data_IF_380560983072
#
_entry.id   IF_380560983072
#
_cell.length_a   1.000
_cell.length_b   1.000
_cell.length_c   1.000
_cell.angle_alpha   90.00
_cell.angle_beta   90.00
_cell.angle_gamma   90.00
#
_symmetry.space_group_name_H-M   'P 1'
#
loop_
_entity.id
_entity.type
_entity.pdbx_description
1 polymer ?
#
# COMPACT_ATOMS: atom_id res chain seq x y z
N UNK A 1 -15.19 -13.14 13.78
CA UNK A 1 -13.66 -12.45 14.23
C UNK A 1 -13.40 -11.23 14.36
N UNK A 2 -14.39 -10.37 14.49
CA UNK A 2 -14.29 -9.13 14.50
C UNK A 2 -13.48 -8.62 13.75
N UNK A 3 -13.80 -8.90 12.17
CA UNK A 3 -13.11 -8.10 11.20
C UNK A 3 -14.19 -6.88 11.11
N UNK A 4 -13.65 -5.72 10.78
CA UNK A 4 -14.62 -4.39 10.33
C UNK A 4 -13.83 -3.72 9.02
N UNK A 5 -12.84 -3.89 8.43
CA UNK A 5 -11.92 -3.71 7.55
C UNK A 5 -11.19 -4.45 6.54
N UNK A 6 -11.49 -4.36 5.15
CA UNK A 6 -10.69 -5.45 4.29
C UNK A 6 -9.88 -4.47 3.32
N UNK A 7 -9.13 -5.12 2.77
CA UNK A 7 -8.69 -4.81 1.42
C UNK A 7 -8.52 -5.31 0.38
N UNK A 8 -8.83 -4.78 -0.50
CA UNK A 8 -9.22 -5.82 -1.91
C UNK A 8 -7.93 -6.21 -2.84
N UNK A 9 -7.84 -7.25 -2.15
CA UNK A 9 -6.17 -7.66 -2.60
C UNK A 9 -6.22 -8.40 -4.30
N UNK A 10 -5.98 -8.21 -5.24
CA UNK A 10 -5.07 -6.55 -5.43
C UNK A 10 -5.94 -6.10 -6.64
N UNK A 11 -6.98 -6.15 -6.67
CA UNK A 11 -8.60 -5.82 -7.59
C UNK A 11 -8.89 -5.09 -7.19
N UNK A 12 -9.81 -4.24 -7.82
CA UNK A 12 -10.97 -3.90 -8.00
C UNK A 12 -12.02 -5.24 -7.55
N UNK A 13 -12.97 -4.98 -6.38
CA UNK A 13 -14.44 -6.43 -6.45
C UNK A 13 -15.50 -6.32 -7.39
N UNK A 14 -16.09 -6.60 -7.14
CA UNK A 14 -17.38 -6.57 -8.11
C UNK A 14 -18.45 -5.42 -6.91
N UNK A 15 -18.68 -4.31 -8.04
CA UNK A 15 -19.45 -3.65 -7.56
C UNK A 15 -20.84 -3.68 -6.08
N UNK A 16 -21.21 -5.05 -6.24
CA UNK A 16 -22.16 -5.55 -5.39
C UNK A 16 -21.46 -5.82 -4.06
N UNK A 17 -20.66 -5.94 -4.61
CA UNK A 17 -19.27 -6.62 -2.60
C UNK A 17 -19.36 -5.13 -1.94
N UNK A 18 -18.96 -3.65 -3.07
CA UNK A 18 -19.01 -2.68 -2.16
C UNK A 18 -20.17 -1.72 -1.67
N UNK A 19 -21.80 -2.16 -2.36
CA UNK A 19 -22.80 -2.20 -2.30
C UNK A 19 -22.91 -3.01 -0.63
N UNK A 20 -22.51 -4.11 -0.62
CA UNK A 20 -23.26 -5.23 0.78
C UNK A 20 -22.01 -4.03 1.90
N UNK A 21 -20.39 -4.03 1.61
CA UNK A 21 -19.68 -3.21 2.22
C UNK A 21 -20.13 -1.36 3.00
N UNK A 22 -21.17 -1.32 2.25
CA UNK A 22 -22.16 -0.15 2.43
C UNK A 22 -22.87 0.07 3.28
N UNK A 23 -23.85 -1.28 3.35
CA UNK A 23 -24.70 -1.53 3.98
C UNK A 23 -24.40 -2.19 5.19
N UNK A 24 -23.33 -2.99 5.27
CA UNK A 24 -22.82 -4.04 6.74
C UNK A 24 -21.89 -2.59 7.25
N UNK A 25 -21.58 -1.29 6.80
CA UNK A 25 -20.80 -0.92 7.55
C UNK A 25 -19.03 -1.51 7.93
N UNK A 26 -18.56 -2.35 6.60
CA UNK A 26 -17.51 -3.01 6.40
C UNK A 26 -16.49 -2.06 5.76
N UNK A 27 -15.77 -1.22 6.16
CA UNK A 27 -14.57 -0.31 6.01
C UNK A 27 -14.04 -1.08 4.61
N UNK A 28 -13.28 -0.59 3.79
CA UNK A 28 -12.62 -0.32 2.60
C UNK A 28 -11.35 -0.06 2.19
N UNK A 29 -10.36 -0.84 2.39
CA UNK A 29 -9.21 -0.11 1.11
C UNK A 29 -9.45 -0.80 -0.29
N UNK A 30 -10.09 0.28 -0.92
CA UNK A 30 -10.14 -0.46 -2.52
C UNK A 30 -8.50 0.03 -3.31
N UNK A 31 -8.41 -1.51 -3.85
CA UNK A 31 -6.97 -0.92 -4.60
C UNK A 31 -7.22 -1.21 -5.67
N UNK A 32 -6.14 -0.36 -6.72
CA UNK A 32 -6.22 -0.86 -8.11
C UNK A 32 -5.35 -2.12 -8.96
N UNK A 33 -5.48 -2.48 -9.68
CA UNK A 33 -4.87 -3.35 -10.24
C UNK A 33 -3.73 -3.22 -11.26
N UNK A 34 -2.87 -3.01 -10.10
CA UNK A 34 -1.72 -2.86 -10.38
C UNK A 34 -0.57 -3.51 -9.55
N UNK A 35 0.10 -4.99 -10.20
CA UNK A 35 0.66 -5.50 -9.72
C UNK A 35 1.72 -5.98 -10.58
N UNK A 36 3.08 -6.20 -10.53
CA UNK A 36 4.28 -6.50 -10.94
C UNK A 36 5.57 -6.97 -10.59
N UNK A 37 5.46 -8.28 -9.72
CA UNK A 37 5.95 -8.86 -8.94
C UNK A 37 7.20 -9.43 -9.31
N UNK A 38 6.39 -9.91 -10.46
CA UNK A 38 8.03 -10.63 -10.73
C UNK A 38 9.10 -9.72 -12.02
N UNK A 39 8.77 -8.81 -11.88
CA UNK A 39 9.60 -7.81 -12.52
C UNK A 39 10.67 -7.14 -11.71
N UNK A 40 10.45 -7.51 -10.58
CA UNK A 40 11.63 -7.05 -9.36
C UNK A 40 11.06 -5.36 -8.87
N UNK A 41 12.16 -5.38 -7.70
CA UNK A 41 11.57 -3.88 -7.17
C UNK A 41 12.61 -2.72 -7.56
N UNK A 42 13.64 -3.00 -8.34
CA UNK A 42 14.72 -2.14 -8.82
C UNK A 42 15.01 -1.71 -9.86
N UNK A 43 15.93 -1.28 -10.65
CA UNK A 43 16.08 -1.10 -11.83
C UNK A 43 15.24 -1.50 -13.26
N UNK A 44 14.43 -2.86 -13.05
CA UNK A 44 13.71 -3.37 -13.93
C UNK A 44 12.52 -2.88 -13.82
N UNK A 45 12.12 -2.70 -12.51
CA UNK A 45 10.45 -2.70 -11.73
C UNK A 45 9.26 -1.75 -12.97
N UNK A 46 8.50 -2.19 -13.45
CA UNK A 46 7.59 -1.62 -14.35
C UNK A 46 7.42 0.04 -13.14
N UNK A 47 7.52 0.39 -12.75
CA UNK A 47 7.22 1.83 -11.80
C UNK A 47 8.22 2.79 -12.36
N UNK A 48 8.85 2.26 -12.89
CA UNK A 48 9.79 3.09 -13.20
C UNK A 48 10.09 3.28 -14.90
N UNK A 49 9.28 2.79 -15.67
CA UNK A 49 9.26 2.47 -16.94
C UNK A 49 7.89 3.39 -17.85
N UNK A 50 8.27 4.42 -18.62
CA UNK A 50 7.30 5.62 -18.53
C UNK A 50 6.60 4.99 -19.73
N UNK A 51 6.84 3.93 -20.37
CA UNK A 51 5.92 2.81 -21.43
C UNK A 51 4.66 2.70 -20.52
N UNK A 52 5.32 2.46 -19.49
CA UNK A 52 3.93 1.76 -18.52
C UNK A 52 3.08 2.93 -17.49
N UNK A 53 3.60 4.35 -17.79
CA UNK A 53 2.87 4.97 -16.96
C UNK A 53 1.22 5.57 -16.83
N UNK A 54 0.83 5.10 -18.70
CA UNK A 54 -0.49 5.09 -18.70
C UNK A 54 -1.10 4.10 -18.64
N UNK A 55 -0.72 2.49 -18.49
CA UNK A 55 -1.50 1.70 -17.62
C UNK A 55 -1.41 1.91 -16.19
N UNK A 56 -0.50 2.38 -15.18
CA UNK A 56 -0.34 2.75 -13.55
C UNK A 56 -1.98 3.39 -13.47
N UNK A 57 -2.05 5.11 -14.69
CA UNK A 57 -2.50 5.78 -14.47
C UNK A 57 -3.80 5.42 -14.65
N UNK A 58 -4.31 4.47 -15.65
CA UNK A 58 -5.57 4.22 -16.28
C UNK A 58 -5.95 3.00 -15.29
N UNK A 59 -5.63 2.26 -14.81
CA UNK A 59 -5.96 1.53 -13.52
C UNK A 59 -6.53 2.12 -12.25
N UNK A 60 -5.59 3.34 -11.80
CA UNK A 60 -6.09 4.06 -10.61
C UNK A 60 -7.37 4.82 -10.95
N UNK A 61 -7.47 5.47 -12.41
CA UNK A 61 -8.46 6.22 -12.50
C UNK A 61 -9.81 5.41 -13.01
N UNK A 62 -9.28 4.48 -13.26
CA UNK A 62 -11.08 3.61 -13.29
C UNK A 62 -11.51 2.82 -12.16
N UNK A 63 -10.67 2.75 -11.28
CA UNK A 63 -11.12 2.33 -9.83
C UNK A 63 -12.00 3.15 -9.38
N UNK A 64 -10.94 4.74 -8.89
CA UNK A 64 -11.42 5.74 -8.41
C UNK A 64 -12.78 6.68 -8.78
N UNK A 65 -12.85 6.88 -10.35
CA UNK A 65 -14.00 6.84 -11.19
C UNK A 65 -15.08 5.89 -10.74
N UNK A 66 -15.23 4.65 -10.83
CA UNK A 66 -16.22 3.28 -10.78
C UNK A 66 -16.23 3.83 -9.08
N UNK A 67 -15.97 3.77 -7.81
CA UNK A 67 -16.40 3.18 -6.92
C UNK A 67 -16.04 4.85 -5.96
N UNK A 68 -15.92 5.74 -6.28
CA UNK A 68 -15.92 7.33 -5.46
C UNK A 68 -16.80 7.57 -4.28
N UNK A 69 -18.52 6.85 -4.93
CA UNK A 69 -19.32 7.27 -4.60
C UNK A 69 -19.79 5.91 -2.84
N UNK A 70 -18.86 5.40 -2.61
CA UNK A 70 -19.43 4.27 -2.04
C UNK A 70 -18.74 4.91 -0.48
N UNK A 71 -19.49 5.00 0.42
CA UNK A 71 -19.48 5.58 2.04
C UNK A 71 -18.45 4.60 2.80
N UNK A 72 -18.39 3.09 2.31
CA UNK A 72 -17.31 2.49 2.79
C UNK A 72 -15.67 2.36 2.13
N UNK A 73 -15.46 3.06 1.21
CA UNK A 73 -14.22 3.01 0.93
C UNK A 73 -13.68 4.68 1.88
N UNK A 74 -12.54 3.37 2.45
CA UNK A 74 -12.13 5.12 3.55
C UNK A 74 -10.70 5.30 2.92
N UNK A 75 -9.42 4.41 2.23
CA UNK A 75 -8.84 4.66 1.87
C UNK A 75 -8.50 3.78 0.08
N UNK A 76 -7.58 4.69 -0.83
CA UNK A 76 -7.43 3.96 -1.91
C UNK A 76 -5.74 4.07 -1.75
N UNK A 77 -5.81 2.49 -2.16
CA UNK A 77 -4.62 2.11 -2.51
C UNK A 77 -4.01 1.94 -4.12
N UNK A 78 -2.89 2.12 -4.29
CA UNK A 78 -2.14 2.37 -6.04
C UNK A 78 -2.16 1.03 -6.23
N UNK A 79 -1.74 0.04 -5.97
CA UNK A 79 -1.36 -1.06 -6.17
C UNK A 79 -0.52 -2.36 -5.36
N UNK A 80 -0.29 -2.91 -5.61
CA UNK A 80 0.61 -3.86 -5.09
C UNK A 80 2.00 -4.44 -5.59
N UNK A 81 3.33 -4.83 -4.41
CA UNK A 81 4.33 -5.59 -5.27
C UNK A 81 4.95 -5.07 -6.70
N UNK A 82 4.64 -4.17 -6.99
CA UNK A 82 4.78 -3.22 -8.43
C UNK A 82 6.45 -2.49 -8.54
N UNK A 83 7.66 -2.35 -7.31
CA UNK A 83 8.65 -1.48 -6.79
C UNK A 83 7.79 -0.25 -6.91
N UNK A 84 8.64 0.71 -6.52
CA UNK A 84 8.20 2.11 -6.77
C UNK A 84 9.27 3.80 -7.44
N UNK A 85 8.35 4.14 -7.88
CA UNK A 85 9.02 4.84 -9.28
C UNK A 85 8.15 6.13 -9.90
N UNK A 86 8.48 6.72 -10.54
CA UNK A 86 7.33 8.09 -11.10
C UNK A 86 6.32 8.00 -11.41
N UNK A 87 5.93 6.39 -11.77
CA UNK A 87 4.61 5.98 -12.24
C UNK A 87 3.67 5.89 -11.27
N UNK A 88 4.29 5.58 -10.00
CA UNK A 88 3.37 5.53 -8.38
C UNK A 88 3.31 7.26 -8.28
N UNK A 89 4.34 7.88 -8.18
CA UNK A 89 4.32 9.35 -8.04
C UNK A 89 2.98 10.29 -8.97
N UNK A 90 3.19 9.51 -9.72
CA UNK A 90 1.91 10.31 -11.04
C UNK A 90 0.23 9.62 -10.68
N UNK A 91 0.33 8.58 -9.97
CA UNK A 91 -0.71 7.82 -9.87
C UNK A 91 -1.51 8.70 -8.45
N UNK A 92 -0.19 8.65 -7.58
CA UNK A 92 -1.05 9.80 -6.38
C UNK A 92 -1.21 11.24 -6.39
N UNK A 93 -0.92 11.62 -7.39
CA UNK A 93 -0.67 13.33 -7.46
C UNK A 93 -2.39 13.34 -8.22
N UNK A 94 -2.62 12.28 -9.51
CA UNK A 94 -3.99 12.19 -10.07
C UNK A 94 -4.98 12.12 -9.31
N UNK A 95 -4.69 10.75 -8.34
CA UNK A 95 -5.95 10.13 -6.71
C UNK A 95 -6.20 11.36 -6.19
N UNK A 96 -4.83 12.14 -5.45
CA UNK A 96 -5.12 13.08 -4.97
C UNK A 96 -6.01 14.29 -5.04
N UNK A 97 -5.48 14.70 -6.43
CA UNK A 97 -6.40 16.15 -7.32
C UNK A 97 -7.62 15.62 -7.43
N UNK A 98 -8.09 14.37 -7.88
CA UNK A 98 -9.40 14.20 -8.28
C UNK A 98 -10.50 13.67 -7.06
N UNK A 99 -9.80 13.17 -5.55
CA UNK A 99 -10.56 12.84 -4.75
C UNK A 99 -9.58 13.24 -3.64
N UNK A 100 -9.40 14.45 -3.19
CA UNK A 100 -8.90 14.69 -2.24
C UNK A 100 -8.87 14.90 -0.59
N UNK A 101 -10.63 14.33 -0.37
CA UNK A 101 -11.17 13.66 0.79
C UNK A 101 -10.40 12.29 1.41
N UNK A 102 -9.67 11.65 0.69
CA UNK A 102 -9.51 10.22 1.00
C UNK A 102 -7.89 9.90 1.05
N UNK A 103 -7.43 9.66 1.93
CA UNK A 103 -5.94 9.12 2.21
C UNK A 103 -5.62 8.01 0.89
N UNK A 104 -4.74 7.71 0.54
CA UNK A 104 -3.76 7.45 -0.39
C UNK A 104 -2.64 6.54 0.35
N UNK A 105 -3.15 4.88 0.07
CA UNK A 105 -1.55 4.16 0.48
C UNK A 105 -1.05 3.44 -0.34
N UNK A 106 0.43 3.33 -0.87
CA UNK A 106 0.97 2.34 -1.29
C UNK A 106 2.12 1.89 -0.51
N UNK A 107 2.27 0.17 -0.41
CA UNK A 107 3.62 -0.28 0.33
C UNK A 107 4.74 0.29 0.37
N UNK A 108 5.30 -0.02 -1.36
CA UNK A 108 6.47 0.40 -1.90
C UNK A 108 6.70 1.74 -1.80
N UNK A 109 5.91 3.07 -1.62
CA UNK A 109 6.21 4.50 -1.84
C UNK A 109 6.73 4.24 0.41
N UNK A 110 6.40 3.15 1.03
CA UNK A 110 6.77 3.49 1.79
C UNK A 110 7.08 4.71 3.36
N UNK A 111 8.08 5.59 3.39
CA UNK A 111 7.80 6.79 4.06
C UNK A 111 7.88 7.91 2.98
N UNK A 112 7.80 7.79 1.54
CA UNK A 112 8.40 8.78 0.33
C UNK A 112 7.08 9.47 0.57
N UNK A 113 6.79 10.68 -0.04
CA UNK A 113 5.66 11.72 -0.32
C UNK A 113 4.23 11.36 -1.38
N UNK A 114 4.55 9.91 -1.75
CA UNK A 114 3.32 9.86 -2.62
C UNK A 114 2.62 8.68 -2.14
N UNK A 115 3.08 8.74 -0.58
CA UNK A 115 2.00 8.03 0.40
C UNK A 115 1.50 8.83 1.74
N UNK A 116 0.12 8.62 1.68
CA UNK A 116 -0.23 8.98 3.03
C UNK A 116 -0.26 8.12 4.51
N UNK A 117 -0.02 7.02 4.50
CA UNK A 117 0.01 5.78 5.44
C UNK A 117 1.25 5.09 4.86
N UNK A 118 1.85 4.80 6.16
CA UNK A 118 3.11 3.59 6.01
C UNK A 118 2.38 2.12 6.09
N UNK A 119 2.21 1.47 5.15
CA UNK A 119 1.34 0.33 5.11
C UNK A 119 2.52 -0.46 4.79
N UNK A 120 3.87 -0.66 5.60
CA UNK A 120 4.45 -2.50 5.54
C UNK A 120 3.46 -3.37 5.62
N UNK A 121 4.12 -4.34 5.18
CA UNK A 121 3.82 -5.70 4.61
C UNK A 121 4.17 -6.31 5.76
N UNK A 122 3.60 -7.61 7.02
CA UNK A 122 4.41 -8.62 7.60
C UNK A 122 5.47 -8.03 8.65
N UNK A 123 4.93 -6.86 9.42
CA UNK A 123 5.66 -6.23 9.79
C UNK A 123 5.70 -6.45 11.50
N UNK A 124 7.24 -7.35 11.55
CA UNK A 124 7.36 -7.80 13.30
C UNK A 124 6.57 -6.93 14.20
N UNK A 125 6.64 -7.58 15.37
CA UNK A 125 5.80 -6.71 16.77
C UNK A 125 7.52 -5.50 17.06
N UNK A 126 8.24 -5.62 17.21
CA UNK A 126 9.61 -5.09 17.26
C UNK A 126 9.23 -3.56 16.57
N UNK A 127 9.07 -4.09 15.08
CA UNK A 127 9.24 -2.85 14.01
C UNK A 127 7.60 -1.95 14.15
N UNK A 128 7.02 -2.37 14.35
CA UNK A 128 5.66 -1.74 14.84
C UNK A 128 5.62 -0.94 16.18
N UNK A 129 6.60 -1.41 17.26
CA UNK A 129 7.05 -0.51 18.39
C UNK A 129 7.70 0.53 18.50
N UNK A 130 8.71 0.07 17.88
CA UNK A 130 9.90 1.06 17.33
C UNK A 130 9.38 2.37 16.47
N UNK A 131 8.63 1.86 14.95
CA UNK A 131 7.68 3.24 14.41
C UNK A 131 7.02 3.98 15.26
N UNK A 132 5.93 2.92 16.48
CA UNK A 132 5.02 4.01 17.02
C UNK A 132 5.91 5.14 18.17
N UNK A 133 6.91 4.45 18.80
CA UNK A 133 7.89 4.93 19.60
C UNK A 133 8.66 6.29 19.00
N UNK A 134 8.38 6.64 18.09
CA UNK A 134 9.49 7.67 16.97
C UNK A 134 10.38 7.30 17.27
N UNK A 135 11.54 6.54 17.65
CA UNK A 135 12.35 5.74 17.22
C UNK A 135 12.83 5.42 15.51
N UNK A 136 14.00 5.56 15.60
CA UNK A 136 14.80 5.48 13.86
C UNK A 136 14.84 4.04 13.63
N UNK A 137 13.65 4.02 12.70
CA UNK A 137 14.18 2.49 11.99
C UNK A 137 14.97 1.30 11.93
N UNK A 138 15.40 0.60 12.02
CA UNK A 138 16.78 0.16 11.82
C UNK A 138 16.90 -0.19 10.47
N UNK A 139 18.26 0.39 9.92
CA UNK A 139 18.60 -0.01 8.95
C UNK A 139 18.47 -1.69 8.95
N UNK A 140 17.69 -2.37 8.27
CA UNK A 140 17.65 -3.59 7.71
C UNK A 140 17.62 -4.79 9.17
N UNK A 141 15.79 -4.62 9.34
CA UNK A 141 16.08 -6.51 9.94
C UNK A 141 15.82 -7.34 8.56
N UNK A 142 17.47 -7.90 8.42
CA UNK A 142 17.75 -8.77 7.27
C UNK A 142 16.77 -10.35 8.03
N UNK A 143 16.08 -10.49 7.53
CA UNK A 143 15.41 -12.10 6.41
C UNK A 143 15.51 -11.90 5.02
N UNK A 144 15.86 -13.24 4.66
CA UNK A 144 15.83 -13.11 3.12
C UNK A 144 14.23 -12.71 2.44
N UNK A 145 13.17 -13.09 3.52
CA UNK A 145 11.34 -12.40 3.28
C UNK A 145 11.85 -10.91 3.38
N UNK A 146 12.36 -10.04 4.38
CA UNK A 146 12.36 -8.78 4.62
C UNK A 146 13.43 -7.90 3.54
N UNK A 147 14.24 -8.43 2.69
CA UNK A 147 14.87 -8.04 1.54
C UNK A 147 14.07 -7.76 0.28
N UNK A 148 12.99 -8.60 0.81
CA UNK A 148 11.87 -8.57 -0.62
C UNK A 148 10.93 -7.48 0.02
N UNK A 149 10.35 -7.16 1.33
CA UNK A 149 9.47 -6.32 1.86
C UNK A 149 9.57 -5.38 2.54
N UNK A 150 11.01 -4.90 3.24
CA UNK A 150 11.72 -3.68 4.20
C UNK A 150 12.46 -3.02 3.91
N UNK A 151 13.96 -4.01 3.55
CA UNK A 151 15.28 -3.69 3.52
C UNK A 151 15.34 -2.64 2.29
N UNK A 152 14.90 -2.38 1.68
CA UNK A 152 14.97 -1.49 0.11
C UNK A 152 14.37 -0.24 0.79
N UNK A 153 13.67 -0.16 2.21
CA UNK A 153 13.37 0.96 2.56
C UNK A 153 14.26 1.74 3.28
N UNK A 154 14.43 1.45 4.37
CA UNK A 154 15.60 2.09 5.38
C UNK A 154 17.35 2.51 4.36
N UNK A 155 17.20 2.05 3.59
CA UNK A 155 18.78 1.89 3.52
C UNK A 155 19.26 3.64 2.84
N UNK A 156 18.38 3.85 1.99
CA UNK A 156 18.73 4.96 0.90
C UNK A 156 17.84 5.93 0.69
N UNK A 157 17.35 6.61 2.10
CA UNK A 157 17.33 7.73 1.95
C UNK A 157 16.00 8.59 1.78
N UNK A 158 14.81 7.66 1.82
CA UNK A 158 13.38 8.07 1.50
C UNK A 158 13.19 9.32 2.74
N UNK A 159 13.95 10.20 2.80
CA UNK A 159 13.32 11.46 4.09
C UNK A 159 11.93 12.11 3.16
N UNK A 160 11.15 11.89 3.47
CA UNK A 160 9.81 12.51 3.31
C UNK A 160 10.23 14.26 3.62
N UNK A 161 10.13 14.98 2.62
CA UNK A 161 9.83 16.47 2.70
C UNK A 161 8.73 17.07 4.02
N UNK A 162 8.19 15.91 4.35
CA UNK A 162 7.51 15.88 5.75
C UNK A 162 8.02 15.51 7.12
N UNK A 163 9.45 15.90 6.98
CA UNK A 163 10.11 15.90 8.17
C UNK A 163 9.34 16.02 9.46
N UNK A 164 9.36 15.40 10.53
CA UNK A 164 8.50 15.03 11.68
C UNK A 164 7.15 15.04 11.66
N UNK A 165 6.44 14.68 10.87
CA UNK A 165 5.06 14.00 10.33
C UNK A 165 4.90 12.55 10.77
N UNK A 166 4.54 12.24 12.04
CA UNK A 166 3.90 10.48 12.16
C UNK A 166 3.23 10.28 11.30
N UNK A 167 3.11 9.40 10.68
CA UNK A 167 2.17 8.76 9.40
C UNK A 167 1.00 7.87 9.78
N UNK A 168 0.04 7.45 10.10
CA UNK A 168 -0.40 6.36 10.44
C UNK A 168 0.30 5.16 9.94
N UNK A 169 0.35 3.96 10.71
CA UNK A 169 0.79 3.48 10.17
C UNK A 169 -0.19 1.86 10.32
N UNK A 170 -0.60 1.42 9.12
CA UNK A 170 -1.46 0.24 8.83
C UNK A 170 -1.00 -0.48 7.88
N UNK A 171 -0.86 -2.09 8.62
CA UNK A 171 -0.08 -2.95 7.99
C UNK A 171 -1.20 -3.86 6.27
N UNK A 172 -1.16 -3.28 5.25
CA UNK A 172 -1.25 -3.82 4.55
C UNK A 172 -1.41 -5.35 4.50
N UNK A 173 -0.75 -6.73 5.19
CA UNK A 173 -0.80 -7.36 4.82
C UNK A 173 -0.54 -8.08 6.16
N UNK A 174 -0.76 -8.40 7.23
CA UNK A 174 -0.25 -8.71 9.02
C UNK A 174 0.40 -10.25 8.84
N UNK A 175 -0.19 -11.20 8.44
CA UNK A 175 0.27 -12.53 7.87
C UNK A 175 0.43 -13.14 7.10
N UNK A 176 1.50 -13.75 6.44
CA UNK A 176 2.86 -14.33 5.02
C UNK A 176 1.74 -15.96 4.92
N UNK A 177 0.95 -15.76 4.41
CA UNK A 177 0.14 -17.36 4.72
C UNK A 177 0.22 -17.59 2.93
N UNK A 178 1.44 -18.55 2.75
CA UNK A 178 1.54 -18.93 1.75
C UNK A 178 1.62 -20.31 1.55
N UNK A 179 1.66 -21.40 0.76
CA UNK A 179 1.65 -23.06 0.70
C UNK A 179 0.80 -23.55 1.68
N UNK A 180 1.52 -24.11 2.67
CA UNK A 180 0.86 -24.58 4.14
C UNK A 180 1.37 -23.92 5.10
N UNK A 181 2.36 -22.63 4.66
CA UNK A 181 1.84 -21.89 6.31
C UNK A 181 1.31 -21.05 6.33
N UNK A 182 1.21 -20.38 7.55
CA UNK A 182 0.51 -19.31 8.19
C UNK A 182 1.54 -18.31 9.32
N UNK A 183 2.78 -17.47 9.20
CA UNK A 183 3.35 -17.31 9.57
C UNK A 183 3.16 -15.91 10.53
N UNK A 184 3.00 -16.54 11.72
CA UNK A 184 2.69 -15.06 12.80
C UNK A 184 1.17 -15.13 12.90
N UNK A 185 0.36 -15.51 12.75
CA UNK A 185 -1.14 -15.55 12.79
C UNK A 185 -2.04 -15.55 14.23
N UNK A 186 -0.54 -16.45 14.93
CA UNK A 186 -1.56 -16.56 16.08
C UNK A 186 -0.45 -15.59 17.19
N UNK A 187 0.07 -14.71 16.69
CA UNK A 187 1.15 -13.46 18.00
C UNK A 187 0.11 -12.95 17.66
#
# INVERSE_FOLDING_TARGET
NNINAVRTCHYPDDPLWYELCDIYGIYVISEANVESHGMGYEEKTLAKEPSYLKAHLERNERMVRAFKNHPSILIWSLGNEAGDGPNFVECYKWVKTYDPTRPVQYERALLNDHTDIYCPMYATYDHMEQYASGDALPAAVRTEDALVWGDVAFGQGGRSSKQGSYRPMIQCEYAHAMGNSMGGFGE
#
